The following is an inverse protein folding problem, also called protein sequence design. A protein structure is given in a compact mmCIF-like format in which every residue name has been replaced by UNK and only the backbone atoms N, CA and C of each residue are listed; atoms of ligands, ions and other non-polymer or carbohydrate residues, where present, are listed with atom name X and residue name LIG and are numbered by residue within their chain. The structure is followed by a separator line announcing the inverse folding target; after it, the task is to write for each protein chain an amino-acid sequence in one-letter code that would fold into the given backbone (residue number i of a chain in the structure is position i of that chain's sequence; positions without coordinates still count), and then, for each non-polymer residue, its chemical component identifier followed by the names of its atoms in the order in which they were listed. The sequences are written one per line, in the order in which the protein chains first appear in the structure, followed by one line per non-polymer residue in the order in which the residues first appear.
data_IF_549422818425
#
_entry.id   IF_549422818425
#
_cell.length_a   1.000
_cell.length_b   1.000
_cell.length_c   1.000
_cell.angle_alpha   90.00
_cell.angle_beta   90.00
_cell.angle_gamma   90.00
#
_symmetry.space_group_name_H-M   'P 1'
#
loop_
_entity.id
_entity.type
_entity.pdbx_description
1 polymer ?
#
# COMPACT_ATOMS: atom_id res chain seq x y z
N UNK A 1 -21.23 -6.00 13.43
CA UNK A 1 -20.41 -5.31 12.31
C UNK A 1 -19.61 -6.17 12.25
N UNK A 2 -19.43 -7.35 11.61
CA UNK A 2 -18.00 -7.92 11.40
C UNK A 2 -16.97 -7.66 9.86
N UNK A 3 -16.50 -6.32 10.03
CA UNK A 3 -15.47 -5.95 9.04
C UNK A 3 -13.95 -6.72 9.55
N UNK A 4 -13.75 -7.86 9.94
CA UNK A 4 -12.42 -8.46 9.92
C UNK A 4 -12.92 -10.02 8.53
N UNK A 5 -13.78 -10.11 8.53
CA UNK A 5 -14.48 -11.07 7.64
C UNK A 5 -14.04 -10.29 6.18
N UNK A 6 -14.57 -9.61 5.90
CA UNK A 6 -14.64 -8.57 4.45
C UNK A 6 -13.08 -8.41 4.20
N UNK A 7 -12.13 -7.70 5.20
CA UNK A 7 -11.04 -7.57 4.48
C UNK A 7 -9.71 -9.08 4.63
N UNK A 8 -10.41 -10.07 5.44
CA UNK A 8 -9.53 -11.24 5.31
C UNK A 8 -9.57 -12.02 3.59
N UNK A 9 -11.25 -11.50 3.42
CA UNK A 9 -11.74 -11.87 1.83
C UNK A 9 -10.62 -11.60 0.28
N UNK A 10 -10.72 -9.96 0.47
CA UNK A 10 -9.81 -9.47 0.06
C UNK A 10 -8.52 -9.61 -0.09
N UNK A 11 -8.35 -9.77 1.18
CA UNK A 11 -6.60 -9.95 1.12
C UNK A 11 -6.43 -11.78 0.70
N UNK A 12 -7.13 -12.92 1.11
CA UNK A 12 -7.14 -13.87 0.13
C UNK A 12 -7.31 -13.71 -1.44
N UNK A 13 -8.02 -13.31 -1.78
CA UNK A 13 -8.36 -12.64 -3.56
C UNK A 13 -6.89 -12.29 -3.95
N UNK A 14 -6.66 -11.14 -3.60
CA UNK A 14 -5.46 -10.59 -3.76
C UNK A 14 -3.87 -11.47 -3.85
N UNK A 15 -3.92 -12.52 -2.74
CA UNK A 15 -2.97 -13.48 -2.37
C UNK A 15 -3.10 -14.67 -3.67
N UNK A 16 -4.40 -15.42 -3.80
CA UNK A 16 -4.46 -15.82 -5.19
C UNK A 16 -4.08 -15.36 -6.38
N UNK A 17 -4.93 -13.86 -6.50
CA UNK A 17 -4.68 -13.05 -8.01
C UNK A 17 -2.78 -12.97 -8.22
N UNK A 18 -2.13 -12.58 -7.04
CA UNK A 18 -0.49 -12.91 -7.57
C UNK A 18 0.05 -13.20 -7.09
N UNK A 19 -0.72 -15.24 -6.87
CA UNK A 19 0.15 -16.42 -6.79
C UNK A 19 0.71 -16.59 -8.25
N UNK A 20 2.34 -17.16 -7.71
CA UNK A 20 3.45 -17.40 -8.62
C UNK A 20 2.88 -18.82 -9.64
N UNK A 21 2.69 -18.66 -10.93
CA UNK A 21 2.24 -19.39 -11.47
C UNK A 21 3.44 -19.27 -13.02
N UNK A 22 4.23 -20.64 -12.91
CA UNK A 22 4.82 -20.72 -14.08
C UNK A 22 4.25 -20.29 -15.24
N UNK A 23 5.09 -19.98 -16.32
CA UNK A 23 4.62 -19.44 -17.44
C UNK A 23 5.20 -20.92 -18.63
N UNK A 24 3.96 -21.29 -19.54
CA UNK A 24 3.74 -22.14 -20.51
C UNK A 24 5.14 -21.73 -21.05
N UNK A 25 5.77 -22.81 -21.84
CA UNK A 25 7.09 -22.91 -22.13
C UNK A 25 7.00 -22.46 -23.86
N UNK A 26 8.31 -21.77 -23.85
CA UNK A 26 8.51 -20.64 -25.14
C UNK A 26 7.25 -19.33 -24.72
N UNK A 27 6.52 -19.03 -23.42
CA UNK A 27 5.93 -18.11 -23.39
C UNK A 27 7.81 -17.10 -23.52
N UNK A 28 8.27 -16.73 -22.97
CA UNK A 28 9.22 -15.32 -22.95
C UNK A 28 9.46 -15.24 -24.14
N UNK A 29 10.30 -16.19 -24.83
CA UNK A 29 10.29 -16.57 -26.77
C UNK A 29 9.06 -15.58 -27.67
N UNK A 30 8.00 -16.44 -27.42
CA UNK A 30 7.51 -15.41 -27.75
C UNK A 30 6.58 -14.37 -27.78
N UNK A 31 6.71 -13.95 -26.43
CA UNK A 31 6.73 -12.19 -26.32
C UNK A 31 7.77 -11.79 -26.50
N UNK A 32 8.85 -11.66 -26.07
CA UNK A 32 10.10 -11.33 -26.81
C UNK A 32 9.82 -11.28 -28.62
N UNK A 33 9.81 -11.98 -29.21
CA UNK A 33 9.29 -11.96 -30.64
C UNK A 33 8.11 -11.06 -31.00
N UNK A 34 7.20 -11.09 -30.39
CA UNK A 34 5.93 -10.50 -30.45
C UNK A 34 6.30 -8.41 -30.15
N UNK A 35 7.29 -8.67 -29.27
CA UNK A 35 7.94 -6.93 -28.58
C UNK A 35 8.49 -6.78 -29.84
N UNK A 36 9.86 -7.30 -30.30
CA UNK A 36 10.47 -7.22 -31.65
C UNK A 36 9.95 -7.16 -32.65
N UNK A 37 9.27 -7.80 -33.23
CA UNK A 37 8.24 -7.23 -34.33
C UNK A 37 7.39 -5.71 -34.20
N UNK A 38 7.02 -5.71 -33.29
CA UNK A 38 6.06 -4.14 -32.60
C UNK A 38 7.04 -3.09 -33.02
N UNK A 39 8.66 -3.31 -32.81
CA UNK A 39 9.43 -2.15 -32.44
C UNK A 39 9.80 -2.02 -33.84
N UNK A 40 9.86 -3.06 -34.56
CA UNK A 40 10.15 -2.81 -36.10
C UNK A 40 8.89 -2.16 -37.30
N UNK A 41 8.20 -2.52 -37.12
CA UNK A 41 6.67 -2.34 -37.24
C UNK A 41 6.50 -0.68 -37.00
N UNK A 42 6.51 0.34 -38.13
CA UNK A 42 6.02 1.52 -37.94
C UNK A 42 4.61 2.11 -36.79
N UNK A 43 5.35 2.87 -35.94
CA UNK A 43 4.62 2.70 -34.34
C UNK A 43 3.04 2.51 -34.57
N UNK A 44 2.49 2.12 -33.69
CA UNK A 44 0.70 1.34 -33.20
C UNK A 44 -0.09 2.70 -33.11
N UNK A 45 0.49 3.50 -33.85
CA UNK A 45 -0.60 4.73 -33.95
C UNK A 45 -1.69 4.82 -34.73
N UNK A 46 -1.77 3.78 -35.76
CA UNK A 46 -2.92 3.39 -36.88
C UNK A 46 -4.29 3.58 -35.93
N UNK A 47 -4.25 2.59 -35.17
CA UNK A 47 -5.80 2.79 -33.97
C UNK A 47 -5.94 4.82 -33.34
N UNK A 48 -4.99 4.83 -32.35
CA UNK A 48 -5.28 6.43 -32.84
C UNK A 48 -5.32 7.44 -33.97
N UNK A 49 -4.62 7.16 -34.84
CA UNK A 49 -4.64 8.17 -35.70
C UNK A 49 -5.70 8.02 -36.64
N UNK A 50 -6.46 7.38 -36.54
CA UNK A 50 -8.11 7.71 -36.91
C UNK A 50 -8.83 8.80 -36.51
N UNK A 51 -8.68 8.53 -35.37
CA UNK A 51 -9.31 9.03 -33.96
C UNK A 51 -8.74 10.46 -33.82
N UNK A 52 -7.41 10.41 -33.97
CA UNK A 52 -6.93 12.17 -34.04
C UNK A 52 -7.30 12.96 -35.53
N UNK A 53 -7.40 12.27 -36.86
CA UNK A 53 -7.67 12.45 -37.88
C UNK A 53 -9.09 13.18 -37.75
N UNK A 54 -10.23 12.82 -36.75
CA UNK A 54 -11.62 13.29 -37.03
C UNK A 54 -11.15 14.72 -35.90
N UNK A 55 -10.05 14.56 -35.40
CA UNK A 55 -9.39 15.95 -34.63
C UNK A 55 -9.11 16.82 -35.46
N UNK A 56 -8.33 16.71 -36.74
CA UNK A 56 -7.65 16.98 -37.98
C UNK A 56 -8.67 17.99 -38.32
N UNK A 57 -9.76 17.91 -39.04
CA UNK A 57 -10.50 18.65 -39.68
C UNK A 57 -11.42 19.86 -39.00
N UNK A 58 -10.36 20.80 -40.06
CA UNK A 58 -11.06 22.14 -39.13
C UNK A 58 -11.95 22.97 -38.62
N UNK A 59 -12.64 22.18 -39.04
CA UNK A 59 -14.04 22.52 -38.12
C UNK A 59 -14.38 21.98 -36.89
N UNK A 60 -13.31 21.25 -35.98
CA UNK A 60 -13.25 20.50 -35.21
C UNK A 60 -12.20 21.57 -34.15
N UNK A 61 -10.95 22.73 -34.82
CA UNK A 61 -10.09 23.21 -34.00
C UNK A 61 -10.66 24.02 -32.65
N UNK A 62 -11.81 25.24 -33.50
CA UNK A 62 -12.51 25.76 -32.19
C UNK A 62 -13.17 25.22 -31.37
N UNK A 63 -13.46 23.12 -31.36
CA UNK A 63 -14.27 22.85 -30.09
C UNK A 63 -13.13 22.19 -29.59
N UNK A 64 -11.82 22.06 -29.72
CA UNK A 64 -10.68 21.52 -28.91
C UNK A 64 -10.45 22.41 -28.04
N UNK A 65 -10.06 23.73 -28.35
CA UNK A 65 -9.53 24.50 -27.38
C UNK A 65 -10.55 24.97 -26.42
N UNK A 66 -12.01 24.49 -26.42
CA UNK A 66 -12.80 24.82 -25.50
C UNK A 66 -12.40 23.78 -24.65
N UNK A 67 -12.43 22.63 -25.14
CA UNK A 67 -12.31 21.26 -24.31
C UNK A 67 -11.25 21.11 -23.01
N UNK A 68 -10.17 21.56 -24.22
CA UNK A 68 -9.07 21.26 -23.12
C UNK A 68 -9.10 22.63 -21.83
N UNK A 69 -9.67 23.58 -21.84
CA UNK A 69 -9.89 24.70 -21.37
C UNK A 69 -10.74 24.29 -19.86
N UNK A 70 -11.38 23.53 -20.56
CA UNK A 70 -12.78 22.93 -19.24
C UNK A 70 -12.06 21.75 -18.38
N UNK A 71 -11.08 21.04 -19.41
CA UNK A 71 -10.54 19.59 -18.36
C UNK A 71 -9.58 20.00 -17.93
N UNK A 72 -8.36 21.51 -17.97
CA UNK A 72 -7.63 22.01 -17.55
C UNK A 72 -8.44 23.04 -15.90
N UNK A 73 -9.80 23.42 -16.02
CA UNK A 73 -10.50 23.85 -14.72
C UNK A 73 -11.09 22.47 -14.36
N UNK A 74 -11.79 21.18 -14.54
CA UNK A 74 -12.17 20.68 -13.96
C UNK A 74 -10.86 19.51 -12.71
N UNK A 75 -9.56 19.35 -13.73
CA UNK A 75 -8.69 18.62 -13.32
C UNK A 75 -7.85 19.51 -12.25
N UNK A 76 -7.09 20.85 -12.58
CA UNK A 76 -7.00 22.31 -11.49
C UNK A 76 -7.65 22.14 -10.43
N UNK A 77 -9.32 21.29 -10.30
CA UNK A 77 -10.20 21.71 -9.17
C UNK A 77 -10.02 20.50 -8.46
N UNK A 78 -9.97 19.47 -9.09
CA UNK A 78 -9.59 17.78 -8.66
C UNK A 78 -8.66 18.16 -7.85
N UNK A 79 -7.21 18.22 -8.57
CA UNK A 79 -5.56 18.86 -7.97
C UNK A 79 -6.05 19.11 -6.73
N UNK A 80 -6.63 20.10 -6.33
CA UNK A 80 -6.76 21.34 -5.05
C UNK A 80 -7.86 19.97 -3.70
N UNK A 81 -8.16 18.58 -4.30
CA UNK A 81 -9.29 18.16 -3.10
C UNK A 81 -7.43 17.17 -2.38
N UNK A 82 -7.21 16.49 -3.21
CA UNK A 82 -6.05 15.54 -2.87
C UNK A 82 -4.71 16.05 -1.95
N UNK A 83 -4.92 17.71 -2.59
CA UNK A 83 -3.64 18.45 -1.17
C UNK A 83 -4.50 18.33 0.15
N UNK A 84 -5.77 18.53 0.07
CA UNK A 84 -6.34 19.19 1.50
C UNK A 84 -6.54 17.46 2.45
N UNK A 85 -6.73 16.51 1.89
CA UNK A 85 -6.69 15.26 2.57
C UNK A 85 -5.29 14.86 3.22
N UNK A 86 -3.94 15.65 2.69
CA UNK A 86 -2.68 15.21 2.65
C UNK A 86 -2.44 16.82 3.96
N UNK A 87 -2.73 17.23 4.05
CA UNK A 87 -2.54 18.49 5.03
C UNK A 87 -3.15 18.23 6.03
N UNK A 88 -4.83 17.50 6.30
CA UNK A 88 -5.08 16.81 7.48
C UNK A 88 -4.57 16.15 8.42
N UNK A 89 -4.17 15.01 7.42
CA UNK A 89 -3.01 13.74 8.06
C UNK A 89 -2.31 14.00 8.76
N UNK A 90 -1.45 15.38 8.42
CA UNK A 90 -0.08 15.52 9.26
C UNK A 90 -0.19 15.92 10.33
N UNK A 91 -1.35 16.59 10.84
CA UNK A 91 -1.36 16.91 12.31
C UNK A 91 -1.89 15.60 12.93
N UNK A 92 -2.39 15.33 12.68
CA UNK A 92 -3.11 14.11 13.29
C UNK A 92 -1.87 13.06 13.29
N UNK A 93 -1.09 12.44 12.14
CA UNK A 93 0.28 11.90 12.46
C UNK A 93 1.29 11.85 13.50
N UNK A 94 1.03 13.24 13.44
CA UNK A 94 2.42 13.97 14.41
C UNK A 94 1.61 13.49 16.13
N UNK A 95 0.42 13.73 16.50
CA UNK A 95 0.59 13.71 17.95
C UNK A 95 0.39 12.21 18.39
N UNK A 96 -0.33 11.10 17.51
CA UNK A 96 0.43 9.80 17.19
C UNK A 96 1.47 9.34 17.56
N UNK A 97 2.37 10.07 16.36
CA UNK A 97 3.70 9.32 16.90
C UNK A 97 3.85 10.05 18.73
N UNK A 98 3.83 11.21 18.87
CA UNK A 98 3.95 11.03 20.00
C UNK A 98 3.86 10.72 21.28
N UNK A 99 2.18 10.34 20.77
CA UNK A 99 1.15 9.38 22.08
C UNK A 99 2.44 8.34 21.95
N UNK A 100 2.24 7.47 20.76
CA UNK A 100 3.24 6.09 20.87
C UNK A 100 4.48 5.75 21.43
N UNK A 101 5.30 6.80 21.20
CA UNK A 101 6.79 6.80 22.00
C UNK A 101 6.63 7.41 23.50
N UNK A 102 5.55 8.00 23.79
CA UNK A 102 5.13 7.69 25.47
C UNK A 102 4.67 6.63 25.69
N UNK A 103 3.62 5.98 25.43
CA UNK A 103 3.52 4.51 25.75
C UNK A 103 4.24 3.79 25.58
N UNK A 104 5.12 4.07 24.63
CA UNK A 104 6.33 2.83 23.93
C UNK A 104 7.47 2.65 25.67
N UNK A 105 8.00 4.47 26.29
CA UNK A 105 8.74 4.64 27.67
C UNK A 105 8.00 4.33 28.80
N UNK A 106 6.52 3.97 28.46
CA UNK A 106 5.90 3.80 30.22
C UNK A 106 5.91 1.81 29.96
N UNK A 107 5.53 1.44 28.66
CA UNK A 107 5.82 0.09 28.79
C UNK A 107 6.94 -0.45 28.86
N UNK A 108 7.86 0.18 28.51
CA UNK A 108 9.67 0.01 29.20
C UNK A 108 10.05 -0.11 30.59
N UNK A 109 9.31 0.86 31.24
CA UNK A 109 9.26 1.28 32.55
C UNK A 109 8.18 0.03 33.42
N UNK A 110 7.19 -0.39 32.80
CA UNK A 110 6.61 -1.33 33.73
C UNK A 110 7.61 -2.72 33.41
N UNK A 111 7.98 -3.28 32.19
CA UNK A 111 8.59 -4.22 32.12
C UNK A 111 10.09 -4.12 32.68
N UNK A 112 10.81 -3.34 32.92
CA UNK A 112 12.05 -2.88 33.85
C UNK A 112 11.28 -3.61 35.37
N UNK A 113 10.28 -2.53 35.91
CA UNK A 113 9.95 -3.04 37.39
C UNK A 113 9.18 -4.80 37.36
N UNK A 114 8.75 -5.58 36.59
CA UNK A 114 8.42 -6.48 36.53
C UNK A 114 9.96 -7.62 36.42
N UNK A 115 10.71 -6.89 35.73
CA UNK A 115 12.00 -7.54 35.89
C UNK A 115 12.68 -7.60 36.95
N UNK A 116 12.84 -6.73 37.51
CA UNK A 116 13.52 -6.10 38.83
C UNK A 116 12.74 -7.19 40.23
N UNK A 117 11.27 -7.27 40.29
CA UNK A 117 10.79 -8.44 40.82
C UNK A 117 10.68 -9.72 40.56
N UNK A 118 10.96 -10.34 39.26
CA UNK A 118 11.63 -11.58 39.00
C UNK A 118 12.88 -11.89 39.83
N UNK A 119 13.63 -11.12 39.13
CA UNK A 119 14.93 -10.97 39.40
C UNK A 119 15.07 -11.19 41.36
N UNK A 120 14.18 -10.12 41.81
CA UNK A 120 14.32 -10.75 43.34
C UNK A 120 13.82 -11.48 43.78
N UNK A 121 12.89 -12.43 43.40
CA UNK A 121 11.90 -13.55 43.92
C UNK A 121 12.59 -14.66 43.65
N UNK A 122 14.41 -14.86 44.00
CA UNK A 122 14.69 -16.18 44.05
C UNK A 122 14.35 -16.72 45.93
N UNK A 123 13.61 -18.12 45.46
CA UNK A 123 12.65 -18.12 46.69
C UNK A 123 13.90 -18.89 47.54
N UNK A 124 13.84 -18.69 49.06
CA UNK A 124 14.62 -18.38 49.95
C UNK A 124 13.44 -19.66 50.91
N UNK A 125 13.08 -21.18 50.18
CA UNK A 125 12.57 -22.22 50.73
C UNK A 125 13.73 -23.47 50.72
N UNK A 126 14.66 -23.71 51.09
CA UNK A 126 15.37 -25.11 51.35
C UNK A 126 16.06 -25.28 52.25
N UNK A 127 15.48 -24.48 53.59
CA UNK A 127 15.64 -24.86 54.74
C UNK A 127 14.13 -25.77 55.64
N UNK A 128 14.34 -26.48 55.26
CA UNK A 128 12.89 -27.69 56.36
C UNK A 128 12.52 -29.15 55.66
N UNK A 129 13.97 -29.91 55.68
CA UNK A 129 13.20 -31.61 55.40
C UNK A 129 14.66 -31.96 55.98
N UNK A 130 15.08 -31.89 56.85
CA UNK A 130 15.93 -33.68 57.71
C UNK A 130 15.58 -33.33 58.85
N UNK A 131 14.63 -33.93 59.36
CA UNK A 131 13.90 -35.11 60.49
C UNK A 131 12.98 -35.05 60.41
N UNK A 132 12.33 -36.47 60.07
CA UNK A 132 11.98 -37.40 60.72
C UNK A 132 12.15 -39.03 60.23
N UNK A 133 13.09 -39.45 60.74
CA UNK A 133 12.94 -41.05 61.03
C UNK A 133 13.61 -41.68 61.54
N UNK A 134 12.20 -41.87 62.64
CA UNK A 134 12.58 -42.97 63.42
C UNK A 134 11.73 -44.29 62.47
#
# INVERSE_FOLDING_TARGET
MNFDKDTNRMEDALKNALRRREAPEGFADRVLTRVAERSSATPVVLRHQSWLRLFAQPLVRGAAATAVCAALVVGGIHYRNVQREHAEGKAAKQQLILALRIAGSKLQLAKSKINEINVNHVPADQTGNQEEKE
#
